data_IF_405023413167
#
_entry.id   IF_405023413167
#
_cell.length_a   1.000
_cell.length_b   1.000
_cell.length_c   1.000
_cell.angle_alpha   90.00
_cell.angle_beta   90.00
_cell.angle_gamma   90.00
#
_symmetry.space_group_name_H-M   'P 1'
#
loop_
_entity.id
_entity.type
_entity.pdbx_description
1 polymer ?
#
# COMPACT_ATOMS: atom_id res chain seq x y z
N UNK A 1 46.85 4.08 9.33
CA UNK A 1 46.56 4.82 8.35
C UNK A 1 45.41 4.33 7.47
N UNK A 2 45.50 3.16 7.08
CA UNK A 2 44.40 2.52 5.95
C UNK A 2 42.96 2.38 6.02
N UNK A 3 42.63 2.09 7.82
CA UNK A 3 41.69 1.73 8.54
C UNK A 3 40.94 3.15 8.49
N UNK A 4 41.65 4.15 8.55
CA UNK A 4 40.81 5.95 9.03
C UNK A 4 40.11 5.91 7.66
N UNK A 5 40.61 5.40 6.15
CA UNK A 5 40.15 5.97 5.15
C UNK A 5 39.06 4.95 4.50
N UNK A 6 38.91 3.70 5.36
CA UNK A 6 37.63 2.79 5.33
C UNK A 6 36.50 3.30 6.27
N UNK A 7 37.09 3.89 6.87
CA UNK A 7 35.72 4.48 8.12
C UNK A 7 34.88 5.13 7.52
N UNK A 8 36.47 6.62 6.63
CA UNK A 8 35.54 7.94 6.21
C UNK A 8 34.66 7.49 4.62
N UNK A 9 35.24 6.27 3.81
CA UNK A 9 33.90 5.71 2.97
C UNK A 9 33.14 4.98 3.26
N UNK A 10 33.04 4.70 4.43
CA UNK A 10 31.69 4.02 4.87
C UNK A 10 30.73 5.31 5.79
N UNK A 11 31.39 6.41 6.22
CA UNK A 11 30.62 7.26 6.94
C UNK A 11 29.87 8.22 5.59
N UNK A 12 30.50 8.16 4.54
CA UNK A 12 30.49 8.93 3.40
C UNK A 12 29.05 8.08 2.39
N UNK A 13 29.11 7.20 2.24
CA UNK A 13 27.86 5.77 2.08
C UNK A 13 26.80 5.97 3.25
N UNK A 14 26.64 6.14 4.57
CA UNK A 14 25.75 6.40 5.23
C UNK A 14 24.92 7.70 5.10
N UNK A 15 25.69 8.61 5.22
CA UNK A 15 25.57 10.27 4.34
C UNK A 15 24.45 10.36 3.21
N UNK A 16 25.10 9.60 2.43
CA UNK A 16 24.20 9.82 1.15
C UNK A 16 22.99 9.01 1.11
N UNK A 17 22.94 7.66 1.96
CA UNK A 17 21.80 6.78 1.90
C UNK A 17 20.67 7.29 2.59
N UNK A 18 20.95 7.87 3.84
CA UNK A 18 20.25 9.16 4.78
C UNK A 18 19.67 9.75 4.30
N UNK A 19 19.67 10.81 3.53
CA UNK A 19 18.63 12.11 3.05
C UNK A 19 18.01 11.35 1.67
N UNK A 20 18.36 9.91 1.05
CA UNK A 20 17.20 9.36 0.04
C UNK A 20 15.82 8.87 0.90
N UNK A 21 16.45 7.79 2.04
CA UNK A 21 15.26 7.49 2.64
C UNK A 21 14.56 8.56 3.20
N UNK A 22 15.06 9.63 3.61
CA UNK A 22 14.14 10.40 4.39
C UNK A 22 13.35 11.49 3.21
N UNK A 23 13.20 11.70 1.90
CA UNK A 23 13.03 12.25 0.70
C UNK A 23 12.14 11.05 0.38
N UNK A 24 12.05 9.91 -0.04
CA UNK A 24 11.06 8.76 -0.19
C UNK A 24 10.04 8.88 1.20
N UNK A 25 10.31 8.91 2.48
CA UNK A 25 9.08 8.83 3.43
C UNK A 25 8.44 10.19 3.19
N UNK A 26 9.12 11.18 3.11
CA UNK A 26 8.44 12.46 2.78
C UNK A 26 7.50 12.64 1.89
N UNK A 27 8.33 12.19 0.55
CA UNK A 27 7.13 11.70 -0.46
C UNK A 27 5.98 11.16 -0.38
N UNK A 28 6.09 9.75 0.57
CA UNK A 28 4.74 9.31 0.82
C UNK A 28 3.96 9.53 1.43
N UNK A 29 4.59 10.63 2.86
CA UNK A 29 3.47 10.78 3.35
C UNK A 29 2.88 12.45 2.99
N UNK A 30 3.59 13.01 1.96
CA UNK A 30 2.79 14.17 1.24
C UNK A 30 1.72 13.57 0.31
N UNK A 31 2.14 12.16 -0.62
CA UNK A 31 0.93 11.42 -1.00
C UNK A 31 -0.08 11.23 0.01
N UNK A 32 0.01 10.65 0.93
CA UNK A 32 -1.08 10.71 1.57
C UNK A 32 -1.91 11.43 2.30
N UNK A 33 -0.92 12.62 2.48
CA UNK A 33 -1.76 14.05 2.79
C UNK A 33 -2.92 14.46 1.99
N UNK A 34 -2.14 14.16 0.87
CA UNK A 34 -2.68 14.67 -0.87
C UNK A 34 -3.95 14.14 -0.92
N UNK A 35 -3.85 12.82 -0.76
CA UNK A 35 -5.48 11.78 -0.79
C UNK A 35 -6.15 12.37 0.19
N UNK A 36 -6.19 12.78 1.15
CA UNK A 36 -7.02 13.42 2.45
C UNK A 36 -8.10 13.72 1.94
N UNK A 37 -7.07 15.20 0.84
CA UNK A 37 -8.29 16.24 0.56
C UNK A 37 -8.83 15.59 -1.30
N UNK A 38 -9.10 14.71 -1.50
CA UNK A 38 -9.46 13.84 -2.78
C UNK A 38 -10.77 13.87 -2.45
N UNK A 39 -11.75 14.14 -3.44
CA UNK A 39 -12.87 13.88 -3.73
C UNK A 39 -13.12 12.29 -3.24
N UNK A 40 -14.43 11.95 -3.07
CA UNK A 40 -15.04 10.62 -2.52
C UNK A 40 -16.31 10.36 -3.40
N UNK A 41 -16.28 8.92 -3.18
CA UNK A 41 -17.70 8.09 -4.29
C UNK A 41 -17.80 7.36 -3.43
N UNK A 42 -18.94 6.74 -3.50
CA UNK A 42 -19.23 5.24 -2.47
C UNK A 42 -18.62 4.42 -3.68
N UNK A 43 -17.98 3.17 -3.08
CA UNK A 43 -17.74 2.00 -3.96
C UNK A 43 -18.64 0.84 -3.05
N UNK A 44 -18.01 -0.23 -3.61
CA UNK A 44 -18.67 -1.64 -3.13
C UNK A 44 -17.61 -2.56 -3.17
N UNK A 45 -17.31 -3.30 -2.16
CA UNK A 45 -16.57 -4.71 -2.72
C UNK A 45 -16.96 -5.57 -3.09
N UNK A 46 -15.79 -6.13 -3.83
CA UNK A 46 -16.50 -7.01 -4.86
C UNK A 46 -15.88 -8.54 -4.63
N UNK A 47 -14.55 -8.08 -4.18
CA UNK A 47 -13.99 -9.36 -3.68
C UNK A 47 -13.18 -9.07 -2.55
N UNK A 48 -13.22 -10.11 -1.15
CA UNK A 48 -12.39 -9.98 0.09
C UNK A 48 -11.65 -11.14 0.14
N UNK A 49 -10.64 -11.78 0.42
CA UNK A 49 -10.21 -13.34 0.63
C UNK A 49 -8.55 -13.61 0.91
N UNK A 50 -8.12 -14.25 1.70
CA UNK A 50 -7.45 -14.27 2.04
C UNK A 50 -6.53 -14.92 0.89
N UNK A 51 -5.02 -14.32 0.45
CA UNK A 51 -3.83 -15.32 -0.54
C UNK A 51 -3.18 -15.69 0.58
N UNK A 52 -2.50 -16.93 0.09
CA UNK A 52 -1.58 -17.49 0.33
C UNK A 52 -0.38 -17.86 -0.74
N UNK A 53 0.70 -17.39 0.17
CA UNK A 53 1.92 -17.22 -1.01
C UNK A 53 3.05 -17.80 -0.76
N UNK A 54 4.25 -18.32 -0.97
CA UNK A 54 5.27 -19.11 -0.64
C UNK A 54 6.42 -18.37 -1.26
N UNK A 55 6.89 -18.05 0.16
CA UNK A 55 8.30 -17.05 -0.47
C UNK A 55 9.76 -17.38 -0.27
N UNK A 56 10.88 -17.53 -1.24
CA UNK A 56 11.99 -17.86 -1.19
C UNK A 56 11.83 -19.50 -0.99
N UNK A 57 12.19 -20.35 -2.40
CA UNK A 57 11.92 -21.13 -2.86
C UNK A 57 12.74 -22.20 -1.80
N UNK A 58 11.95 -23.20 -1.57
CA UNK A 58 12.55 -24.60 -0.78
C UNK A 58 12.31 -24.28 0.21
N UNK A 59 12.35 -23.28 1.02
CA UNK A 59 11.89 -23.62 2.75
C UNK A 59 10.56 -22.99 3.24
N UNK A 60 9.88 -22.78 2.23
CA UNK A 60 8.29 -23.28 2.76
C UNK A 60 7.63 -22.15 3.71
N UNK A 61 7.86 -21.66 3.46
CA UNK A 61 7.84 -20.05 4.78
C UNK A 61 5.99 -19.69 4.14
N UNK A 62 5.32 -20.13 4.45
CA UNK A 62 3.50 -19.58 3.89
C UNK A 62 3.57 -18.04 4.64
N UNK A 63 3.37 -17.35 3.16
CA UNK A 63 2.95 -15.80 3.60
C UNK A 63 1.20 -15.67 3.32
N UNK A 64 0.80 -14.54 3.43
CA UNK A 64 -0.40 -14.27 3.58
C UNK A 64 -1.21 -12.56 3.03
N UNK A 65 -2.08 -12.74 2.51
CA UNK A 65 -2.28 -11.53 1.73
C UNK A 65 -3.88 -11.25 2.21
N UNK A 66 -4.14 -10.03 2.60
CA UNK A 66 -5.75 -10.02 1.78
C UNK A 66 -6.11 -9.70 0.68
N UNK A 67 -6.74 -10.11 -0.26
CA UNK A 67 -7.14 -9.38 -1.52
C UNK A 67 -8.01 -8.82 -1.65
N UNK A 68 -8.28 -7.52 -1.29
CA UNK A 68 -9.51 -6.85 -1.37
C UNK A 68 -9.74 -6.01 -2.72
N UNK A 69 -10.74 -6.47 -3.05
CA UNK A 69 -11.23 -5.66 -4.83
C UNK A 69 -12.55 -4.46 -4.69
N UNK A 70 -12.61 -3.24 -5.67
CA UNK A 70 -13.68 -2.76 -4.86
C UNK A 70 -14.16 -1.76 -6.31
N UNK A 71 -15.25 -1.62 -6.67
CA UNK A 71 -15.40 -0.84 -8.03
C UNK A 71 -16.10 0.29 -7.09
N UNK A 72 -16.27 1.49 -8.05
CA UNK A 72 -16.76 2.66 -7.79
C UNK A 72 -17.19 3.41 -9.10
N UNK A 73 -17.54 4.50 -9.14
CA UNK A 73 -18.21 5.34 -10.60
C UNK A 73 -17.86 6.85 -10.51
N UNK A 74 -17.32 7.00 -11.46
CA UNK A 74 -16.73 8.39 -11.65
C UNK A 74 -17.65 9.11 -12.72
N UNK A 75 -18.17 10.34 -13.21
CA UNK A 75 -18.92 10.69 -14.22
C UNK A 75 -19.25 9.05 -14.82
N UNK A 76 -19.77 8.55 -14.62
CA UNK A 76 -20.94 7.66 -15.19
C UNK A 76 -20.06 6.64 -15.54
N UNK A 77 -18.62 6.03 -15.37
CA UNK A 77 -17.59 5.51 -15.58
C UNK A 77 -17.07 4.31 -14.55
N UNK A 78 -17.66 3.15 -14.27
CA UNK A 78 -17.10 2.18 -13.78
C UNK A 78 -15.73 1.75 -13.55
N UNK A 79 -14.81 2.64 -12.29
CA UNK A 79 -13.74 1.48 -11.92
C UNK A 79 -13.55 1.07 -10.87
N UNK A 80 -12.08 0.23 -11.00
CA UNK A 80 -12.08 -0.80 -10.62
C UNK A 80 -10.56 -0.99 -9.73
N UNK A 81 -10.58 -1.54 -8.34
CA UNK A 81 -9.25 -0.84 -8.04
C UNK A 81 -8.82 -1.95 -7.03
N UNK A 82 -8.12 -2.23 -6.36
CA UNK A 82 -7.69 -3.27 -5.16
C UNK A 82 -6.78 -2.49 -4.16
N UNK A 83 -6.36 -1.61 -4.23
CA UNK A 83 -5.38 -0.47 -3.29
C UNK A 83 -6.71 -0.15 -1.85
N UNK A 84 -6.03 -0.54 -0.93
CA UNK A 84 -6.53 0.05 0.52
C UNK A 84 -5.90 1.55 0.92
N UNK A 85 -4.63 1.23 1.25
CA UNK A 85 -3.73 2.29 1.28
C UNK A 85 -3.30 3.21 -0.09
N UNK A 86 -2.94 4.41 0.51
CA UNK A 86 -2.31 5.04 -0.63
C UNK A 86 -0.96 4.63 -0.39
N UNK A 87 0.53 4.41 -1.47
CA UNK A 87 1.41 3.82 -1.96
C UNK A 87 1.43 2.00 -1.41
N UNK A 88 0.39 1.47 -1.56
CA UNK A 88 -0.04 0.12 -1.30
C UNK A 88 1.10 -0.53 -1.72
N UNK A 89 1.88 -0.94 -1.39
CA UNK A 89 2.80 -2.02 -1.88
C UNK A 89 1.93 -3.64 -1.31
N UNK A 90 1.78 -4.55 -1.83
CA UNK A 90 0.27 -5.55 -1.41
C UNK A 90 1.58 -6.37 -0.68
N UNK A 91 1.57 -5.95 0.90
CA UNK A 91 2.12 -6.46 1.61
C UNK A 91 1.71 -7.99 2.07
N UNK A 92 3.07 -8.77 2.07
CA UNK A 92 2.74 -10.30 2.32
C UNK A 92 2.82 -10.03 4.08
N UNK A 93 1.87 -10.61 4.77
CA UNK A 93 2.41 -11.11 6.18
C UNK A 93 2.40 -12.74 6.47
N UNK A 94 3.35 -13.08 7.67
CA UNK A 94 3.59 -13.67 8.09
C UNK A 94 2.22 -14.52 8.72
N UNK A 95 1.45 -14.19 9.08
CA UNK A 95 0.39 -14.39 10.08
C UNK A 95 -0.92 -14.32 9.56
N UNK A 96 -1.82 -15.08 9.01
CA UNK A 96 -2.89 -15.27 8.77
C UNK A 96 -4.26 -14.66 9.45
N UNK A 97 -4.15 -14.21 10.76
CA UNK A 97 -4.87 -13.39 11.31
C UNK A 97 -4.64 -12.39 10.91
N UNK A 98 -3.59 -11.52 10.43
CA UNK A 98 -3.82 -10.06 10.19
C UNK A 98 -4.39 -9.74 8.63
N UNK A 99 -4.52 -10.69 8.02
CA UNK A 99 -4.95 -10.47 6.24
C UNK A 99 -7.06 -11.52 6.55
N UNK A 100 -6.88 -12.21 7.43
CA UNK A 100 -8.19 -12.32 7.50
C UNK A 100 -9.06 -11.29 8.44
N UNK A 101 -8.31 -10.36 9.47
CA UNK A 101 -8.97 -9.26 10.32
C UNK A 101 -9.36 -7.80 9.32
N UNK A 102 -8.30 -8.13 8.23
CA UNK A 102 -8.42 -7.15 7.11
C UNK A 102 -9.81 -7.59 5.81
N UNK A 103 -9.71 -8.71 5.71
CA UNK A 103 -10.76 -9.44 4.86
C UNK A 103 -11.98 -8.94 5.52
N UNK A 104 -12.15 -9.03 7.13
CA UNK A 104 -13.74 -9.37 7.75
C UNK A 104 -13.48 -7.20 7.82
N UNK A 105 -12.76 -6.57 7.82
CA UNK A 105 -13.02 -4.83 8.03
C UNK A 105 -13.80 -4.83 6.42
N UNK A 106 -13.64 -5.62 5.72
CA UNK A 106 -14.19 -5.38 4.30
C UNK A 106 -14.53 -6.57 3.25
N UNK A 107 -15.62 -7.08 4.28
CA UNK A 107 -16.07 -8.17 3.78
C UNK A 107 -17.25 -7.59 2.12
N UNK A 108 -17.52 -8.99 1.25
CA UNK A 108 -18.09 -8.65 0.16
C UNK A 108 -19.50 -7.56 0.06
N UNK A 109 -19.73 -7.18 -0.49
CA UNK A 109 -21.17 -6.41 -0.56
C UNK A 109 -21.21 -4.95 0.38
N UNK A 110 -20.22 -4.86 0.87
CA UNK A 110 -19.89 -3.75 2.35
C UNK A 110 -19.51 -2.60 0.79
N UNK A 111 -20.73 -1.40 1.40
CA UNK A 111 -20.28 -0.21 0.73
C UNK A 111 -19.42 0.82 1.68
N UNK A 112 -18.35 1.16 0.77
CA UNK A 112 -17.13 1.63 0.96
C UNK A 112 -16.95 3.48 0.46
N UNK A 113 -16.27 4.19 1.17
CA UNK A 113 -15.95 5.25 0.94
C UNK A 113 -14.18 5.25 0.00
N UNK A 114 -14.90 5.76 -1.21
CA UNK A 114 -13.53 5.63 -1.81
C UNK A 114 -13.13 6.76 -2.49
N UNK A 115 -11.59 6.94 -2.21
CA UNK A 115 -11.00 8.22 -2.40
C UNK A 115 -10.44 8.12 -3.60
N UNK A 116 -10.40 8.93 -4.84
CA UNK A 116 -10.13 9.08 -5.96
C UNK A 116 -9.23 10.42 -6.68
N UNK A 117 -8.52 10.02 -7.31
CA UNK A 117 -7.22 11.36 -7.75
C UNK A 117 -8.45 12.23 -8.84
N UNK A 118 -8.85 13.03 -8.39
CA UNK A 118 -9.80 13.81 -9.88
C UNK A 118 -9.42 13.84 -11.41
N UNK A 119 -7.69 13.94 -11.05
CA UNK A 119 -7.03 14.07 -12.25
C UNK A 119 -7.19 12.92 -13.32
N UNK A 120 -6.92 11.55 -12.27
CA UNK A 120 -6.52 10.21 -12.76
C UNK A 120 -7.76 9.54 -11.55
N UNK A 121 -9.13 9.87 -12.21
CA UNK A 121 -9.96 8.75 -11.40
C UNK A 121 -9.67 7.19 -11.12
N UNK A 122 -8.77 6.70 -11.77
CA UNK A 122 -8.04 5.36 -11.52
C UNK A 122 -7.38 5.29 -10.79
N UNK A 123 -6.85 5.72 -9.93
CA UNK A 123 -5.99 6.16 -8.92
C UNK A 123 -6.98 6.45 -7.68
N UNK A 124 -6.70 5.51 -6.94
CA UNK A 124 -7.90 5.78 -5.76
C UNK A 124 -7.40 4.54 -4.56
N UNK A 125 -7.56 4.86 -3.12
CA UNK A 125 -7.38 4.42 -1.81
C UNK A 125 -8.93 4.66 -1.05
N UNK A 126 -9.01 3.16 -0.32
CA UNK A 126 -10.36 3.14 0.94
C UNK A 126 -9.45 4.50 1.97
N UNK A 127 -8.09 4.10 1.99
CA UNK A 127 -7.87 5.09 3.11
C UNK A 127 -6.80 6.04 2.96
N UNK A 128 -6.64 6.80 3.30
CA UNK A 128 -5.62 7.80 3.02
C UNK A 128 -4.12 8.00 4.31
N UNK A 129 -4.15 7.02 3.81
CA UNK A 129 -3.04 6.58 4.78
C UNK A 129 -1.44 5.78 3.97
N UNK A 130 -0.38 5.64 4.40
CA UNK A 130 0.68 4.73 4.31
C UNK A 130 1.08 3.97 5.30
#
# INVERSE_FOLDING_TARGET
MEQAQVFTIVGWLFVVMSPIALLYEGYLRLKAKKAESWPHEEGEITHSEVETGTSGGGSGRVTFRANIKYKYKVKRRTYKNDKVFVGNVKVWVNYKNEAEQTCREYPVGKTVRVLYNPKRPSEACLEPRV
#
